data_IF_344080634379
#
_entry.id   IF_344080634379
#
_cell.length_a   1.000
_cell.length_b   1.000
_cell.length_c   1.000
_cell.angle_alpha   90.00
_cell.angle_beta   90.00
_cell.angle_gamma   90.00
#
_symmetry.space_group_name_H-M   'P 1'
#
loop_
_entity.id
_entity.type
_entity.pdbx_description
1 polymer ?
#
# COMPACT_ATOMS: atom_id res chain seq x y z
N UNK A 1 -34.86 13.79 -11.54
CA UNK A 1 -34.16 13.63 -10.41
C UNK A 1 -34.11 12.41 -10.01
N UNK A 2 -32.52 11.63 -10.67
CA UNK A 2 -32.93 10.27 -9.98
C UNK A 2 -32.20 10.37 -8.21
N UNK A 3 -33.04 10.03 -7.55
CA UNK A 3 -32.96 9.80 -5.94
C UNK A 3 -31.56 8.69 -5.34
N UNK A 4 -30.44 8.89 -5.12
CA UNK A 4 -29.59 7.79 -5.54
C UNK A 4 -28.92 7.39 -4.13
N UNK A 5 -29.74 6.78 -3.56
CA UNK A 5 -29.82 6.16 -2.24
C UNK A 5 -28.49 5.46 -2.16
N UNK A 6 -27.63 5.40 -2.88
CA UNK A 6 -26.02 4.66 -2.80
C UNK A 6 -25.99 4.92 -0.61
N UNK A 7 -25.87 3.82 -0.26
CA UNK A 7 -25.29 3.84 0.98
C UNK A 7 -23.41 4.63 1.40
N UNK A 8 -23.70 5.43 2.36
CA UNK A 8 -22.44 6.34 2.18
C UNK A 8 -21.22 5.64 2.73
N UNK A 9 -21.20 4.60 1.50
CA UNK A 9 -19.93 4.18 1.91
C UNK A 9 -18.65 4.21 2.09
N UNK A 10 -17.97 3.77 3.19
CA UNK A 10 -16.84 4.25 3.64
C UNK A 10 -15.99 3.36 2.66
N UNK A 11 -14.46 4.42 2.35
CA UNK A 11 -13.24 3.81 1.74
C UNK A 11 -12.21 4.18 3.63
N UNK A 12 -11.12 3.22 3.16
CA UNK A 12 -10.22 2.84 4.20
C UNK A 12 -8.87 2.83 2.95
N UNK A 13 -7.64 3.73 4.05
CA UNK A 13 -6.63 3.29 3.93
C UNK A 13 -5.97 2.92 5.09
N UNK A 14 -4.43 1.70 4.78
CA UNK A 14 -4.02 1.21 5.67
C UNK A 14 -2.55 1.23 5.38
N UNK A 15 -1.63 1.13 6.69
CA UNK A 15 -0.32 1.21 7.04
C UNK A 15 0.11 0.35 7.52
N UNK A 16 1.50 -0.68 7.69
CA UNK A 16 1.74 -1.62 8.92
C UNK A 16 3.17 -0.94 9.41
N UNK A 17 3.07 -0.51 10.75
CA UNK A 17 3.95 -0.51 11.59
C UNK A 17 4.33 -2.08 12.61
N UNK A 18 5.36 -1.59 13.20
CA UNK A 18 5.75 -3.14 13.78
C UNK A 18 4.57 -3.94 14.36
N UNK A 19 3.83 -3.01 15.51
CA UNK A 19 2.94 -4.07 16.16
C UNK A 19 1.20 -4.35 15.56
N UNK A 20 1.10 -3.54 14.44
CA UNK A 20 -0.35 -3.24 13.98
C UNK A 20 -0.34 -3.09 12.19
N UNK A 21 -1.57 -2.49 12.32
CA UNK A 21 -1.86 -1.67 11.23
C UNK A 21 -2.62 0.12 11.51
N UNK A 22 -2.15 1.34 11.28
CA UNK A 22 -2.58 2.17 11.73
C UNK A 22 -3.74 2.21 9.93
N UNK A 23 -4.79 2.79 10.49
CA UNK A 23 -6.46 2.84 9.39
C UNK A 23 -6.77 4.24 9.40
N UNK A 24 -7.12 4.61 8.51
CA UNK A 24 -7.60 5.86 7.94
C UNK A 24 -8.76 5.54 7.42
N UNK A 25 -9.89 5.45 8.01
CA UNK A 25 -11.27 5.51 7.39
C UNK A 25 -11.62 7.28 6.57
N UNK A 26 -12.12 7.10 5.63
CA UNK A 26 -13.17 7.95 5.24
C UNK A 26 -14.24 7.65 4.84
N UNK A 27 -15.00 8.90 4.84
CA UNK A 27 -16.65 8.83 4.08
C UNK A 27 -16.74 10.08 2.77
N UNK A 28 -16.74 9.70 1.64
CA UNK A 28 -16.37 10.54 0.86
C UNK A 28 -17.69 11.54 0.64
N UNK A 29 -18.97 11.35 0.66
CA UNK A 29 -20.05 12.20 1.35
C UNK A 29 -20.36 13.23 2.31
N UNK A 30 -19.64 12.57 3.40
CA UNK A 30 -19.40 13.35 4.88
C UNK A 30 -18.23 14.27 5.02
N UNK A 31 -17.30 13.71 4.48
CA UNK A 31 -16.15 14.21 4.83
C UNK A 31 -15.02 13.50 6.08
N UNK A 32 -15.99 12.92 6.15
CA UNK A 32 -16.05 12.12 7.86
C UNK A 32 -14.61 11.40 7.91
N UNK A 33 -13.67 11.77 9.04
CA UNK A 33 -12.10 10.74 8.75
C UNK A 33 -12.46 10.61 10.35
N UNK A 34 -11.38 9.01 10.40
CA UNK A 34 -11.56 8.05 11.38
C UNK A 34 -10.15 8.01 11.34
N UNK A 35 -9.08 7.56 12.45
CA UNK A 35 -8.20 7.34 12.30
C UNK A 35 -7.87 5.93 13.43
N UNK A 36 -7.70 4.43 13.39
CA UNK A 36 -7.31 3.86 14.16
C UNK A 36 -6.28 2.99 14.07
N UNK A 37 -5.67 2.60 15.17
CA UNK A 37 -4.49 1.03 15.06
C UNK A 37 -5.54 -0.26 15.11
N UNK A 38 -5.62 -1.38 14.47
CA UNK A 38 -5.81 -2.87 14.39
C UNK A 38 -4.80 -3.46 14.84
N UNK A 39 -4.97 -4.86 15.14
CA UNK A 39 -4.41 -5.62 15.68
C UNK A 39 -3.95 -7.01 14.37
N UNK A 40 -2.98 -6.89 13.52
CA UNK A 40 -3.21 -7.85 12.78
C UNK A 40 -4.18 -7.63 11.41
N UNK A 41 -4.12 -8.62 10.53
CA UNK A 41 -4.75 -8.40 9.05
C UNK A 41 -6.76 -9.07 9.24
N UNK A 42 -6.66 -9.76 10.04
CA UNK A 42 -8.02 -10.12 10.66
C UNK A 42 -8.38 -9.06 11.24
N UNK A 43 -8.08 -8.38 12.34
CA UNK A 43 -8.91 -7.18 12.71
C UNK A 43 -9.20 -5.78 11.26
N UNK A 44 -7.85 -5.80 10.48
CA UNK A 44 -8.19 -5.12 9.55
C UNK A 44 -9.36 -5.13 8.04
N UNK A 45 -9.19 -6.51 7.93
CA UNK A 45 -10.47 -7.00 7.15
C UNK A 45 -12.09 -7.31 7.73
N UNK A 46 -11.71 -7.25 9.29
CA UNK A 46 -13.35 -7.36 10.28
C UNK A 46 -13.76 -5.98 10.45
N UNK A 47 -13.11 -4.51 9.69
CA UNK A 47 -13.69 -3.99 10.33
C UNK A 47 -14.74 -3.44 9.94
N UNK A 48 -15.63 -2.71 11.23
CA UNK A 48 -16.99 -2.51 11.40
C UNK A 48 -17.47 -2.03 10.57
N UNK A 49 -16.88 -0.29 10.02
CA UNK A 49 -17.05 0.12 8.86
C UNK A 49 -17.21 -0.12 7.55
N UNK A 50 -16.99 -1.59 7.26
CA UNK A 50 -17.32 -2.34 5.96
C UNK A 50 -16.59 -1.45 4.55
N UNK A 51 -15.26 -1.21 4.99
CA UNK A 51 -14.81 -0.15 3.65
C UNK A 51 -15.12 -1.21 2.39
N UNK A 52 -15.77 -0.36 1.27
CA UNK A 52 -16.08 -0.76 0.03
C UNK A 52 -14.68 -0.70 -0.68
N UNK A 53 -13.94 0.04 -0.25
CA UNK A 53 -12.32 -0.21 -1.05
C UNK A 53 -11.59 0.03 0.87
N UNK A 54 -10.76 -0.99 0.46
CA UNK A 54 -9.15 -0.66 1.51
C UNK A 54 -7.91 -1.04 0.63
N UNK A 55 -7.49 0.69 0.45
CA UNK A 55 -5.70 0.55 0.04
C UNK A 55 -5.17 -0.01 1.15
N UNK A 56 -4.42 -0.74 0.73
CA UNK A 56 -2.96 -1.78 1.87
C UNK A 56 -1.92 -1.29 1.53
N UNK A 57 -1.26 -0.87 1.81
CA UNK A 57 0.79 -0.46 1.78
C UNK A 57 1.41 -1.37 2.15
N UNK A 58 1.08 -2.86 1.31
CA UNK A 58 1.70 -4.23 1.36
C UNK A 58 1.50 -4.89 -0.07
N UNK A 59 2.41 -5.79 -0.51
CA UNK A 59 2.32 -6.74 -1.33
C UNK A 59 1.18 -7.37 -1.41
N UNK A 60 0.42 -7.25 -2.57
CA UNK A 60 -0.77 -8.34 -3.07
C UNK A 60 -0.43 -9.04 -4.45
N UNK A 61 -0.45 -10.47 -4.32
CA UNK A 61 0.03 -10.68 -5.80
C UNK A 61 1.53 -11.11 -5.82
N UNK A 62 2.09 -11.32 -4.86
CA UNK A 62 3.36 -11.88 -4.64
C UNK A 62 3.86 -13.00 -5.77
N UNK A 63 4.89 -13.06 -6.44
CA UNK A 63 5.36 -13.59 -7.95
C UNK A 63 5.22 -15.05 -7.45
N UNK A 64 5.44 -15.71 -8.07
CA UNK A 64 5.48 -16.98 -8.00
C UNK A 64 7.40 -17.41 -8.31
N UNK A 65 7.75 -16.80 -8.72
CA UNK A 65 9.29 -16.77 -9.36
C UNK A 65 9.69 -15.17 -8.90
N UNK A 66 10.93 -15.02 -8.03
CA UNK A 66 11.25 -13.54 -8.11
C UNK A 66 12.24 -13.40 -9.26
N UNK A 67 11.88 -12.18 -9.81
CA UNK A 67 12.46 -11.99 -11.16
C UNK A 67 13.83 -10.29 -10.83
N UNK A 68 14.65 -10.47 -11.22
CA UNK A 68 15.40 -9.32 -11.50
C UNK A 68 13.99 -8.00 -11.20
N UNK A 69 14.46 -7.36 -10.87
CA UNK A 69 13.24 -5.54 -11.13
C UNK A 69 11.98 -6.26 -10.49
N UNK A 70 11.58 -7.10 -10.08
CA UNK A 70 10.13 -7.49 -9.38
C UNK A 70 9.52 -7.52 -10.21
N UNK A 71 7.95 -7.75 -9.50
CA UNK A 71 6.74 -7.43 -11.10
C UNK A 71 6.72 -6.41 -12.11
N UNK A 72 6.38 -7.11 -13.30
CA UNK A 72 5.57 -5.65 -13.65
C UNK A 72 5.30 -4.15 -13.26
N UNK A 73 4.52 -4.44 -12.12
CA UNK A 73 3.91 -3.51 -11.62
C UNK A 73 5.31 -2.62 -10.72
N UNK A 74 6.13 -3.07 -10.40
CA UNK A 74 7.17 -2.99 -9.60
C UNK A 74 8.17 -1.98 -10.29
N UNK A 75 7.90 -2.49 -11.46
CA UNK A 75 9.17 -1.90 -12.43
C UNK A 75 8.17 -0.62 -13.11
N UNK A 76 7.41 -0.40 -13.08
CA UNK A 76 6.45 0.52 -13.72
C UNK A 76 6.36 1.80 -12.56
N UNK A 77 6.37 1.20 -11.48
CA UNK A 77 6.02 2.22 -10.17
C UNK A 77 7.83 2.94 -10.20
N UNK A 78 8.54 1.62 -10.57
CA UNK A 78 9.97 2.70 -10.60
C UNK A 78 10.31 3.49 -11.51
N UNK A 79 9.79 3.46 -13.01
CA UNK A 79 9.85 3.74 -14.02
C UNK A 79 9.30 5.55 -13.92
N UNK A 80 7.92 5.46 -13.37
CA UNK A 80 6.96 7.16 -12.95
C UNK A 80 7.98 7.88 -11.77
N UNK A 81 8.34 6.88 -10.60
CA UNK A 81 9.29 7.89 -9.54
C UNK A 81 10.58 8.71 -10.19
N UNK A 82 11.06 7.73 -11.02
CA UNK A 82 12.42 7.73 -11.25
C UNK A 82 13.46 8.36 -10.02
N UNK A 83 14.93 8.41 -10.58
CA UNK A 83 16.00 8.04 -9.71
C UNK A 83 15.92 10.18 -8.91
N UNK A 84 15.81 9.69 -7.45
CA UNK A 84 16.08 8.31 -6.09
C UNK A 84 15.20 8.13 -6.20
N UNK A 85 13.83 8.55 -6.17
CA UNK A 85 12.22 8.09 -5.54
C UNK A 85 12.32 6.83 -6.09
N UNK A 86 12.47 5.68 -7.14
CA UNK A 86 12.22 4.81 -7.61
C UNK A 86 12.66 3.75 -6.66
N UNK A 87 13.87 4.19 -5.74
CA UNK A 87 14.44 3.05 -4.88
C UNK A 87 13.54 3.13 -3.41
N UNK A 88 12.33 3.66 -3.58
CA UNK A 88 11.38 3.22 -2.40
C UNK A 88 10.62 2.05 -2.56
N UNK A 89 10.46 1.55 -4.03
CA UNK A 89 9.73 0.51 -4.66
C UNK A 89 10.69 -0.67 -4.85
N UNK A 90 10.30 -1.20 -3.14
CA UNK A 90 11.02 -2.65 -3.47
C UNK A 90 10.63 -3.75 -4.41
N UNK A 91 12.08 -4.59 -4.22
CA UNK A 91 11.63 -5.77 -5.29
C UNK A 91 10.97 -7.36 -4.53
N UNK A 92 9.87 -7.14 -4.56
CA UNK A 92 9.09 -7.66 -3.71
C UNK A 92 9.79 -9.81 -4.11
N UNK A 93 9.70 -10.75 -2.78
CA UNK A 93 10.32 -12.11 -2.91
C UNK A 93 9.58 -12.95 -3.35
N UNK A 94 9.59 -14.27 -3.75
CA UNK A 94 8.64 -15.13 -4.66
C UNK A 94 8.25 -15.72 -3.27
N UNK A 95 6.62 -16.37 -3.78
CA UNK A 95 5.63 -16.57 -2.63
C UNK A 95 6.10 -17.28 -1.64
N UNK A 96 6.70 -18.49 -2.27
CA UNK A 96 7.56 -19.47 -1.55
C UNK A 96 8.68 -19.29 -0.30
N UNK A 97 9.12 -18.00 -0.62
CA UNK A 97 10.00 -17.70 0.57
C UNK A 97 8.86 -17.36 2.03
N UNK A 98 7.38 -16.81 1.59
CA UNK A 98 6.91 -16.42 2.46
C UNK A 98 7.28 -17.46 4.34
N UNK A 99 7.01 -18.75 3.76
CA UNK A 99 7.47 -19.72 5.40
C UNK A 99 8.78 -19.96 5.73
N UNK A 100 9.35 -18.33 5.31
CA UNK A 100 11.23 -18.44 6.00
C UNK A 100 10.81 -18.18 7.00
N UNK A 101 12.14 -18.46 8.54
CA UNK A 101 11.80 -18.01 9.81
C UNK A 101 13.39 -17.17 9.79
N UNK A 102 14.26 -17.20 8.96
CA UNK A 102 15.76 -16.50 9.09
C UNK A 102 15.82 -16.25 7.59
N UNK A 103 16.95 -14.96 7.70
CA UNK A 103 17.62 -14.43 6.56
C UNK A 103 17.90 -15.63 5.35
N UNK A 104 18.97 -16.43 6.12
CA UNK A 104 19.82 -17.07 4.91
C UNK A 104 18.68 -18.38 4.41
N UNK A 105 17.56 -18.65 5.09
CA UNK A 105 16.17 -19.49 4.29
C UNK A 105 16.01 -18.84 3.48
N UNK A 106 15.31 -17.56 4.05
CA UNK A 106 14.53 -16.69 2.93
C UNK A 106 15.93 -16.41 1.45
N UNK A 107 16.86 -16.15 2.11
CA UNK A 107 17.84 -15.57 0.92
C UNK A 107 17.72 -17.20 -0.18
N UNK A 108 17.85 -18.48 -0.12
CA UNK A 108 17.77 -19.55 -0.25
C UNK A 108 16.69 -19.90 -0.98
N UNK A 109 15.36 -19.80 -0.50
CA UNK A 109 14.40 -20.18 -1.15
C UNK A 109 14.60 -19.05 -2.12
N UNK A 110 14.50 -17.79 -2.01
CA UNK A 110 14.24 -16.84 -2.87
C UNK A 110 15.42 -16.71 -3.97
N UNK A 111 16.31 -17.28 -3.84
CA UNK A 111 17.39 -18.05 -4.95
C UNK A 111 17.10 -19.07 -6.23
N UNK A 112 16.68 -20.02 -5.02
CA UNK A 112 15.94 -21.27 -5.44
C UNK A 112 14.81 -21.19 -6.78
N UNK A 113 13.77 -20.21 -6.17
CA UNK A 113 12.52 -19.89 -7.17
C UNK A 113 12.86 -19.44 -8.61
N UNK A 114 14.05 -18.74 -9.20
CA UNK A 114 14.32 -19.18 -10.73
C UNK A 114 16.21 -19.12 -10.92
N UNK A 115 16.31 -19.48 -11.95
CA UNK A 115 18.10 -19.20 -11.94
C UNK A 115 18.37 -18.10 -12.12
N UNK A 116 17.82 -16.97 -12.53
CA UNK A 116 18.13 -15.41 -12.30
C UNK A 116 17.94 -14.75 -11.42
N UNK A 117 17.22 -15.41 -9.99
CA UNK A 117 16.62 -14.88 -8.72
C UNK A 117 17.30 -13.85 -8.14
N UNK A 118 17.12 -12.37 -7.82
CA UNK A 118 17.97 -11.71 -7.28
C UNK A 118 18.47 -12.35 -5.89
N UNK A 119 18.90 -11.40 -4.86
CA UNK A 119 18.95 -11.59 -3.99
C UNK A 119 17.63 -11.11 -3.12
N UNK A 120 17.60 -11.45 -1.84
CA UNK A 120 16.46 -10.69 -1.30
C UNK A 120 17.17 -9.42 -0.15
N UNK A 121 16.46 -8.20 0.11
CA UNK A 121 16.80 -7.34 0.58
C UNK A 121 16.60 -7.48 2.41
N UNK A 122 17.29 -7.36 3.59
CA UNK A 122 16.41 -7.17 4.82
C UNK A 122 15.53 -6.73 4.97
N UNK A 123 15.07 -5.53 4.50
CA UNK A 123 13.66 -4.79 4.21
C UNK A 123 12.94 -5.61 3.94
N UNK A 124 13.24 -6.41 2.81
CA UNK A 124 11.75 -7.41 2.38
C UNK A 124 11.93 -8.29 3.27
N UNK A 125 12.94 -9.44 3.97
CA UNK A 125 12.60 -9.87 5.06
C UNK A 125 12.10 -9.70 6.11
N UNK A 126 11.82 -8.41 6.34
CA UNK A 126 11.69 -7.53 7.79
C UNK A 126 10.19 -7.69 7.59
N UNK A 127 9.58 -7.43 6.38
CA UNK A 127 8.46 -7.53 5.95
C UNK A 127 7.66 -8.91 6.22
N UNK A 128 8.37 -9.89 5.71
CA UNK A 128 7.85 -11.56 5.63
C UNK A 128 6.80 -11.67 6.76
N UNK A 129 6.58 -11.30 7.83
CA UNK A 129 5.43 -11.59 8.43
C UNK A 129 4.42 -11.13 8.18
N UNK A 130 4.38 -10.02 7.43
CA UNK A 130 3.36 -9.02 7.34
C UNK A 130 2.72 -9.54 6.10
N UNK A 131 3.64 -9.79 4.71
CA UNK A 131 3.62 -10.20 3.84
C UNK A 131 2.76 -11.98 3.67
N UNK A 132 3.31 -12.48 4.74
CA UNK A 132 2.26 -13.82 4.96
C UNK A 132 1.30 -13.97 5.24
N UNK A 133 1.37 -12.85 6.73
CA UNK A 133 -0.59 -12.90 7.35
C UNK A 133 -1.20 -12.15 5.87
N UNK A 134 -0.97 -11.30 5.24
CA UNK A 134 -1.77 -10.62 4.03
C UNK A 134 -1.96 -11.97 3.35
N UNK A 135 -1.02 -12.35 2.76
CA UNK A 135 -0.96 -13.70 1.41
C UNK A 135 -1.92 -15.01 1.94
N UNK A 136 -2.18 -14.85 2.98
CA UNK A 136 -2.61 -16.39 3.43
C UNK A 136 -4.44 -15.87 3.60
N UNK A 137 -4.41 -15.07 3.83
CA UNK A 137 -6.01 -14.13 3.71
C UNK A 137 -6.10 -13.67 2.29
N UNK A 138 -5.44 -13.91 1.32
CA UNK A 138 -5.69 -13.20 0.44
C UNK A 138 -6.21 -13.89 -1.13
N UNK A 139 -7.57 -13.49 -1.57
CA UNK A 139 -8.34 -14.43 -2.59
C UNK A 139 -8.25 -13.31 -3.80
N UNK A 140 -8.64 -13.83 -5.14
CA UNK A 140 -9.11 -13.12 -6.35
C UNK A 140 -10.69 -12.51 -5.90
N UNK A 141 -11.31 -12.59 -5.20
CA UNK A 141 -12.64 -11.88 -4.79
C UNK A 141 -12.04 -10.59 -3.73
N UNK A 142 -11.40 -11.26 -2.59
CA UNK A 142 -11.39 -10.42 -1.71
C UNK A 142 -10.21 -9.11 -3.02
N UNK A 143 -9.24 -9.27 -3.15
CA UNK A 143 -8.53 -8.73 -4.26
C UNK A 143 -9.54 -7.48 -5.15
N UNK A 144 -10.90 -7.81 -4.67
CA UNK A 144 -11.80 -6.49 -5.69
C UNK A 144 -12.28 -5.59 -4.83
N UNK A 145 -12.52 -5.68 -3.45
CA UNK A 145 -12.25 -4.46 -2.81
C UNK A 145 -11.20 -4.36 -1.68
N UNK A 146 -9.88 -5.52 -1.86
CA UNK A 146 -8.56 -4.81 -0.72
C UNK A 146 -7.59 -4.66 -2.05
N UNK A 147 -6.61 -3.53 -2.10
CA UNK A 147 -5.79 -3.18 -3.24
C UNK A 147 -4.68 -2.64 -2.79
N UNK A 148 -3.66 -2.90 -3.35
CA UNK A 148 -2.44 -2.58 -2.98
C UNK A 148 -2.18 -1.03 -3.31
N UNK A 149 -2.05 -0.87 -2.79
CA UNK A 149 -1.17 1.07 -2.89
C UNK A 149 0.25 1.38 -2.10
N UNK A 150 1.13 1.99 -2.91
CA UNK A 150 2.15 2.20 -3.00
C UNK A 150 2.08 3.86 -2.42
N UNK A 151 2.62 4.49 -1.36
CA UNK A 151 2.51 5.67 -0.80
C UNK A 151 3.24 7.02 -1.57
N UNK A 152 4.36 6.21 -2.38
CA UNK A 152 5.08 7.47 -2.98
C UNK A 152 4.08 7.34 -4.40
N UNK A 153 3.73 6.62 -4.65
CA UNK A 153 2.94 6.49 -5.98
C UNK A 153 1.61 7.41 -6.11
N UNK A 154 0.89 7.32 -4.57
CA UNK A 154 -0.11 8.13 -4.03
C UNK A 154 0.52 9.49 -3.89
N UNK A 155 1.77 10.07 -3.52
CA UNK A 155 1.91 11.09 -3.59
C UNK A 155 2.53 11.82 -4.42
N UNK A 156 3.41 11.08 -5.33
CA UNK A 156 3.49 11.36 -6.70
C UNK A 156 2.45 11.85 -7.61
N UNK A 157 0.95 11.11 -7.48
CA UNK A 157 0.16 11.83 -8.11
C UNK A 157 -0.52 13.17 -7.78
N UNK A 158 -0.68 12.90 -6.24
CA UNK A 158 -0.82 13.77 -5.51
C UNK A 158 -0.52 15.44 -5.83
N UNK A 159 0.86 15.35 -6.44
CA UNK A 159 1.83 16.13 -6.50
C UNK A 159 2.08 16.52 -8.23
N UNK A 160 0.90 15.84 -8.79
CA UNK A 160 0.97 16.32 -10.42
C UNK A 160 1.48 15.53 -11.47
N UNK A 161 1.32 14.42 -10.90
CA UNK A 161 2.51 13.84 -11.43
C UNK A 161 4.23 14.08 -11.48
N UNK A 162 4.31 14.10 -10.32
CA UNK A 162 6.25 14.36 -10.05
C UNK A 162 6.37 13.94 -8.58
N UNK A 163 7.35 13.38 -8.67
CA UNK A 163 8.24 12.75 -7.04
C UNK A 163 8.12 13.88 -6.18
N UNK A 164 7.63 13.60 -5.22
CA UNK A 164 8.23 14.14 -3.97
C UNK A 164 9.81 14.40 -3.65
N UNK A 165 10.56 15.61 -3.76
CA UNK A 165 12.01 15.22 -3.53
C UNK A 165 12.73 14.81 -2.44
N UNK A 166 12.40 15.37 -1.41
CA UNK A 166 12.72 14.88 0.08
C UNK A 166 12.23 13.67 0.29
N UNK A 167 12.89 13.19 1.36
CA UNK A 167 12.89 11.60 2.15
C UNK A 167 11.68 11.82 3.02
N UNK A 168 10.79 10.99 3.35
CA UNK A 168 9.66 10.94 4.23
C UNK A 168 10.18 11.41 5.70
N UNK A 169 11.54 10.70 5.68
CA UNK A 169 12.23 10.66 6.85
C UNK A 169 13.35 12.29 7.07
N UNK A 170 12.73 13.16 6.37
CA UNK A 170 13.11 14.52 6.73
C UNK A 170 12.10 15.56 6.85
N UNK A 171 12.68 16.50 7.87
CA UNK A 171 10.71 17.36 8.35
C UNK A 171 10.95 17.95 6.89
N UNK A 172 11.34 18.25 6.02
CA UNK A 172 11.15 18.76 4.54
C UNK A 172 9.72 18.05 3.76
N UNK A 173 10.25 16.89 3.88
CA UNK A 173 9.94 15.35 2.93
C UNK A 173 8.78 15.52 3.66
N UNK A 174 8.10 15.39 5.43
CA UNK A 174 6.87 15.37 5.90
C UNK A 174 6.54 16.68 6.15
N UNK A 175 6.77 17.39 5.82
CA UNK A 175 5.78 18.68 5.58
C UNK A 175 5.21 18.93 4.42
N UNK A 176 5.81 18.61 3.29
CA UNK A 176 5.16 18.47 2.05
C UNK A 176 4.41 17.40 1.39
N UNK A 177 4.57 15.67 2.55
CA UNK A 177 3.45 15.36 2.14
C UNK A 177 2.23 15.84 3.00
N UNK A 178 2.13 16.29 4.27
CA UNK A 178 1.67 17.01 5.37
C UNK A 178 0.51 17.53 4.21
N UNK A 179 1.22 19.02 3.74
CA UNK A 179 0.85 19.73 2.57
C UNK A 179 -0.03 19.43 1.42
N UNK A 180 0.15 18.42 1.30
CA UNK A 180 -0.34 17.84 0.07
C UNK A 180 -1.77 16.76 0.38
N UNK A 181 -1.54 16.00 1.63
CA UNK A 181 -3.00 14.97 2.08
C UNK A 181 -3.79 16.62 2.92
N UNK A 182 -3.17 17.99 3.21
CA UNK A 182 -4.54 18.71 3.22
C UNK A 182 -4.96 19.42 2.40
N UNK A 183 -4.68 19.87 1.37
CA UNK A 183 -4.69 20.10 0.05
C UNK A 183 -6.25 19.18 -0.64
N UNK A 184 -6.41 17.76 -0.24
CA UNK A 184 -6.95 16.48 -0.28
C UNK A 184 -8.11 16.60 0.34
N UNK A 185 -8.13 17.42 1.37
CA UNK A 185 -9.30 17.27 2.60
C UNK A 185 -8.73 16.53 3.58
N UNK A 186 -7.83 16.39 3.92
CA UNK A 186 -7.31 15.70 5.29
C UNK A 186 -7.02 17.16 5.96
N UNK A 187 -7.85 17.78 6.41
CA UNK A 187 -6.93 19.00 6.93
C UNK A 187 -6.03 19.31 8.18
N UNK A 188 -6.87 17.88 9.31
CA UNK A 188 -6.41 17.74 10.73
C UNK A 188 -5.28 16.57 10.43
N UNK A 189 -4.85 16.25 9.32
CA UNK A 189 -3.63 15.19 9.61
C UNK A 189 -2.50 15.87 10.49
N UNK A 190 -1.73 17.22 10.37
CA UNK A 190 -0.69 17.36 11.94
C UNK A 190 -1.41 17.09 13.03
N UNK A 191 -3.14 17.54 13.43
CA UNK A 191 -3.20 16.67 14.84
C UNK A 191 -3.65 15.72 14.63
N UNK A 192 -3.51 14.78 13.80
CA UNK A 192 -4.25 13.73 13.83
C UNK A 192 -2.45 12.55 13.46
N UNK A 193 -1.66 13.18 13.28
CA UNK A 193 -0.29 12.57 12.84
C UNK A 193 0.62 12.46 14.80
N UNK A 194 0.34 13.65 15.10
CA UNK A 194 0.77 14.34 16.54
C UNK A 194 0.08 13.61 17.50
N UNK A 195 -1.29 13.11 17.20
CA UNK A 195 -2.47 12.27 18.13
C UNK A 195 -1.83 10.71 18.43
N UNK A 196 -1.67 10.45 17.20
CA UNK A 196 -1.45 8.86 16.78
C UNK A 196 0.22 8.65 16.84
N UNK A 197 0.93 9.36 16.34
CA UNK A 197 2.55 9.43 16.23
C UNK A 197 2.83 9.10 17.85
N UNK A 198 3.50 7.88 18.34
CA UNK A 198 4.10 7.80 19.62
C UNK A 198 4.76 5.91 19.83
N UNK A 199 5.54 6.03 20.54
CA UNK A 199 5.51 4.64 20.77
C UNK A 199 6.05 3.56 19.62
N UNK A 200 5.34 2.68 18.90
CA UNK A 200 6.00 2.05 18.14
C UNK A 200 4.66 2.20 16.58
N UNK A 201 4.24 3.67 16.30
CA UNK A 201 3.38 4.07 15.93
C UNK A 201 4.40 5.41 14.99
N UNK A 202 5.00 5.21 13.89
CA UNK A 202 5.64 6.49 13.05
C UNK A 202 5.01 7.53 12.50
N UNK A 203 5.43 9.27 12.72
CA UNK A 203 4.57 9.91 11.55
C UNK A 203 4.10 9.42 10.20
N UNK A 204 5.97 8.78 9.88
CA UNK A 204 5.18 8.26 8.19
C UNK A 204 4.22 7.33 7.85
N UNK A 205 4.07 6.05 9.18
CA UNK A 205 3.23 5.20 9.11
C UNK A 205 1.86 6.13 8.97
N UNK A 206 1.60 6.84 9.74
CA UNK A 206 0.19 7.85 9.79
C UNK A 206 0.25 8.70 8.22
N UNK A 207 1.34 9.00 7.69
CA UNK A 207 1.07 10.09 6.50
C UNK A 207 0.51 8.78 5.03
N UNK A 208 1.12 7.50 5.46
CA UNK A 208 1.28 6.79 4.63
C UNK A 208 -0.30 6.03 3.99
N UNK A 209 -0.43 5.78 5.53
CA UNK A 209 -1.97 5.09 5.92
C UNK A 209 -2.79 5.86 4.92
N UNK A 210 -2.63 7.58 5.27
CA UNK A 210 -3.69 8.85 4.63
C UNK A 210 -3.36 8.41 3.38
N UNK A 211 -1.78 8.60 2.45
CA UNK A 211 -2.05 8.10 1.14
C UNK A 211 -2.48 7.46 0.62
N UNK A 212 -2.87 5.72 1.24
CA UNK A 212 -3.48 4.73 0.48
C UNK A 212 -4.89 5.43 0.64
N UNK A 213 -5.42 6.04 1.78
CA UNK A 213 -6.70 6.15 1.88
C UNK A 213 -6.97 7.50 0.47
N UNK A 214 -6.34 8.34 0.37
CA UNK A 214 -6.65 8.98 -0.55
C UNK A 214 -6.97 8.50 -2.06
N UNK A 215 -6.14 7.54 -2.39
CA UNK A 215 -6.15 6.22 -3.32
C UNK A 215 -7.47 5.59 -3.08
N UNK A 216 -7.58 5.16 -2.00
CA UNK A 216 -9.22 3.96 -1.91
C UNK A 216 -10.46 4.65 -2.45
N UNK A 217 -10.02 6.32 -1.64
CA UNK A 217 -11.18 7.09 -2.48
C UNK A 217 -11.18 7.43 -3.91
N UNK A 218 -10.19 7.06 -4.44
CA UNK A 218 -9.89 7.76 -5.65
C UNK A 218 -10.88 6.27 -6.55
N UNK A 219 -10.29 5.12 -6.46
CA UNK A 219 -10.80 3.42 -6.62
C UNK A 219 -12.14 3.44 -6.51
N UNK A 220 -12.30 3.69 -5.34
CA UNK A 220 -14.28 3.91 -5.18
C UNK A 220 -14.77 5.22 -6.46
N UNK A 221 -14.03 6.22 -6.79
CA UNK A 221 -14.69 7.18 -7.38
C UNK A 221 -14.43 6.99 -9.34
N UNK A 222 -13.89 5.67 -9.60
CA UNK A 222 -13.37 5.01 -10.78
C UNK A 222 -12.35 5.94 -10.98
N UNK A 223 -11.61 7.14 -10.78
CA UNK A 223 -10.40 8.15 -10.95
C UNK A 223 -9.44 7.58 -11.20
N UNK A 224 -8.88 6.47 -9.73
CA UNK A 224 -7.99 6.27 -9.31
C UNK A 224 -6.93 5.37 -10.90
N UNK A 225 -5.52 5.45 -10.97
CA UNK A 225 -4.78 4.94 -11.86
C UNK A 225 -3.77 3.88 -11.31
N UNK A 226 -3.48 2.84 -11.83
CA UNK A 226 -2.68 1.80 -11.64
C UNK A 226 -1.25 1.35 -12.54
N UNK A 227 -0.66 0.51 -11.60
CA UNK A 227 0.26 -0.17 -12.50
C UNK A 227 0.26 -1.22 -12.72
N UNK A 228 0.62 -1.99 -13.76
CA UNK A 228 0.58 -1.99 -15.24
C UNK A 228 -0.61 -0.62 -15.81
N UNK A 229 -0.52 -0.09 -16.36
CA UNK A 229 -2.19 0.70 -16.64
C UNK A 229 -3.08 0.11 -16.67
N UNK A 230 -4.39 0.65 -17.02
CA UNK A 230 -5.56 0.31 -16.22
C UNK A 230 -6.00 -0.84 -18.14
N UNK A 231 -5.09 -0.10 -19.10
CA UNK A 231 -5.62 -0.19 -20.56
C UNK A 231 -4.76 -1.62 -20.82
N UNK A 232 -3.88 -2.21 -19.50
CA UNK A 232 -3.05 -3.41 -19.84
C UNK A 232 -3.62 -4.68 -18.85
N UNK A 233 -4.18 -5.78 -19.56
CA UNK A 233 -4.65 -6.88 -18.27
C UNK A 233 -3.23 -6.98 -16.78
N UNK A 234 -3.60 -6.79 -15.82
CA UNK A 234 -2.45 -6.82 -14.71
C UNK A 234 -2.63 -8.70 -14.60
N UNK A 235 -1.17 -8.63 -14.92
CA UNK A 235 -0.42 -10.21 -14.67
C UNK A 235 -1.34 -10.36 -13.32
N UNK A 236 -1.55 -12.11 -13.12
CA UNK A 236 -1.54 -12.65 -12.12
C UNK A 236 -0.69 -13.89 -11.83
N UNK A 237 -0.42 -14.49 -10.39
CA UNK A 237 0.70 -15.53 -10.16
C UNK A 237 -0.97 -16.70 -9.63
N UNK A 238 0.27 -17.78 -9.46
CA UNK A 238 -0.32 -18.76 -9.73
C UNK A 238 -1.99 -19.44 -8.23
N UNK A 239 -1.89 -18.20 -7.96
CA UNK A 239 -3.11 -18.29 -6.89
C UNK A 239 -4.51 -16.99 -7.46
N UNK A 240 -3.83 -16.94 -8.95
CA UNK A 240 -4.90 -16.17 -9.21
C UNK A 240 -4.99 -14.10 -9.09
N UNK A 241 -4.12 -13.77 -8.12
CA UNK A 241 -4.14 -12.81 -7.19
C UNK A 241 -3.39 -11.81 -8.51
N UNK A 242 -3.98 -10.96 -9.35
CA UNK A 242 -3.43 -9.54 -9.67
C UNK A 242 -2.64 -9.11 -9.39
N UNK A 243 -1.14 -8.84 -10.11
CA UNK A 243 -0.03 -8.56 -9.78
C UNK A 243 -0.21 -6.72 -10.11
N UNK A 244 -0.84 -5.98 -9.44
CA UNK A 244 -0.72 -4.54 -9.41
C UNK A 244 -0.63 -3.93 -8.59
N UNK A 245 -0.70 -2.46 -8.47
CA UNK A 245 -0.28 -0.91 -7.75
C UNK A 245 -0.67 0.01 -8.22
N UNK A 246 -1.95 0.37 -7.31
CA UNK A 246 -2.86 1.26 -7.03
C UNK A 246 -1.93 2.60 -6.91
N UNK A 247 -2.55 3.97 -7.34
CA UNK A 247 -2.33 5.61 -7.19
C UNK A 247 -3.25 6.62 -7.35
#
# INVERSE_FOLDING_TARGET
MPSSTEPSAWVAGTDGFRDGWVVVLHRPRTGTTRCRTVDGVDALFDLPEDPSVLGVDMVIGLPDRAVPGGRTCDQAARQLLGHPRGASVFSPPAHAVLGAETYDEAQRRNRASSPDAPGLTKQAFHLLPKMRALAERMTPARQDRVREVHPELAFYAMNGDAPVADSKHTDTGRAARTALLAARGFSEIETVTDGLSGGPVGADDVLDAHAACWTARRIHAGTAERCPSKDAAAPRNDRGLRMEIWR
#
